data_IF_943249783694
#
_entry.id   IF_943249783694
#
_cell.length_a   1.000
_cell.length_b   1.000
_cell.length_c   1.000
_cell.angle_alpha   90.00
_cell.angle_beta   90.00
_cell.angle_gamma   90.00
#
_symmetry.space_group_name_H-M   'P 1'
#
loop_
_entity.id
_entity.type
_entity.pdbx_description
1 polymer ?
#
# COMPACT_ATOMS: atom_id res chain seq x y z
N UNK A 1 55.77 -15.07 55.93
CA UNK A 1 56.50 -15.88 54.66
C UNK A 1 55.18 -16.90 53.94
N UNK A 2 54.84 -17.89 54.58
CA UNK A 2 53.93 -19.07 53.77
C UNK A 2 52.58 -18.27 53.92
N UNK A 3 52.10 -17.78 54.45
CA UNK A 3 50.75 -16.84 54.36
C UNK A 3 50.14 -15.67 53.05
N UNK A 4 51.49 -15.46 53.02
CA UNK A 4 51.26 -14.55 51.48
C UNK A 4 51.02 -14.75 50.31
N UNK A 5 51.76 -16.18 50.31
CA UNK A 5 52.09 -16.97 48.95
C UNK A 5 50.75 -17.39 48.33
N UNK A 6 50.33 -17.76 49.69
CA UNK A 6 48.65 -18.68 49.14
C UNK A 6 47.23 -17.52 49.01
N UNK A 7 47.78 -16.32 49.85
CA UNK A 7 46.73 -14.82 49.77
C UNK A 7 46.58 -15.01 48.32
N UNK A 8 48.32 -14.71 47.55
CA UNK A 8 48.73 -14.30 46.20
C UNK A 8 48.07 -15.53 44.94
N UNK A 9 47.89 -16.79 45.59
CA UNK A 9 47.37 -17.77 44.43
C UNK A 9 45.60 -17.78 44.73
N UNK A 10 45.47 -17.10 45.96
CA UNK A 10 43.84 -17.43 45.59
C UNK A 10 43.53 -16.11 45.09
N UNK A 11 44.05 -14.70 45.33
CA UNK A 11 43.67 -13.82 44.45
C UNK A 11 43.90 -13.89 42.94
N UNK A 12 45.12 -14.30 42.79
CA UNK A 12 45.40 -14.76 40.96
C UNK A 12 44.52 -15.57 40.89
N UNK A 13 43.91 -16.80 41.23
CA UNK A 13 42.36 -17.40 41.07
C UNK A 13 41.31 -16.79 40.42
N UNK A 14 41.04 -16.03 41.69
CA UNK A 14 39.88 -15.31 41.47
C UNK A 14 39.78 -13.89 40.27
N UNK A 15 40.63 -13.53 40.34
CA UNK A 15 41.23 -12.61 38.99
C UNK A 15 40.95 -13.36 37.74
N UNK A 16 41.60 -14.33 37.48
CA UNK A 16 40.83 -15.65 36.14
C UNK A 16 39.65 -15.91 36.12
N UNK A 17 39.19 -16.27 37.15
CA UNK A 17 37.66 -16.75 37.29
C UNK A 17 36.64 -15.38 37.02
N UNK A 18 37.46 -14.32 37.12
CA UNK A 18 36.23 -13.36 37.10
C UNK A 18 36.67 -12.56 35.72
N UNK A 19 37.21 -13.11 34.46
CA UNK A 19 37.66 -12.40 32.98
C UNK A 19 36.90 -13.24 32.31
N UNK A 20 35.84 -14.87 32.68
CA UNK A 20 35.73 -15.49 31.87
C UNK A 20 33.74 -14.81 31.91
N UNK A 21 33.66 -13.63 32.50
CA UNK A 21 32.40 -13.26 32.13
C UNK A 21 32.19 -11.84 31.34
N UNK A 22 33.07 -11.53 30.55
CA UNK A 22 33.45 -10.39 29.52
C UNK A 22 32.75 -10.87 28.27
N UNK A 23 32.39 -11.89 27.75
CA UNK A 23 31.95 -11.94 26.70
C UNK A 23 30.44 -11.65 26.22
N UNK A 24 31.20 -10.57 26.19
CA UNK A 24 29.76 -9.45 24.89
C UNK A 24 29.23 -10.46 24.02
N UNK A 25 28.03 -10.40 23.73
CA UNK A 25 26.88 -10.46 23.02
C UNK A 25 27.03 -9.79 21.80
N UNK A 26 27.80 -10.11 20.92
CA UNK A 26 27.51 -9.37 19.48
C UNK A 26 26.02 -9.65 19.34
N UNK A 27 25.00 -8.52 19.48
CA UNK A 27 23.81 -8.23 18.86
C UNK A 27 24.03 -8.28 17.02
N UNK A 28 24.01 -9.39 16.57
CA UNK A 28 24.14 -9.44 15.37
C UNK A 28 22.95 -9.01 14.69
N UNK A 29 22.98 -7.89 14.16
CA UNK A 29 20.57 -7.37 13.74
C UNK A 29 20.70 -7.80 12.28
N UNK A 30 20.36 -9.18 12.37
CA UNK A 30 20.18 -9.82 11.44
C UNK A 30 19.18 -9.06 10.72
N UNK A 31 19.25 -7.92 9.90
CA UNK A 31 17.88 -7.53 9.33
C UNK A 31 17.30 -8.39 8.48
N UNK A 32 16.26 -8.62 8.28
CA UNK A 32 15.51 -10.26 7.91
C UNK A 32 15.58 -9.19 6.30
N UNK A 33 16.21 -10.36 5.55
CA UNK A 33 16.55 -9.62 3.92
C UNK A 33 15.54 -9.15 2.94
N UNK A 34 14.33 -9.58 3.59
CA UNK A 34 12.74 -9.54 2.92
C UNK A 34 11.92 -8.52 3.70
N UNK A 35 12.46 -7.98 4.76
CA UNK A 35 12.06 -6.62 5.10
C UNK A 35 12.26 -5.39 4.44
N UNK A 36 12.98 -5.60 3.26
CA UNK A 36 13.48 -4.27 2.14
C UNK A 36 13.06 -4.33 1.12
N UNK A 37 12.21 -5.82 0.47
CA UNK A 37 11.74 -5.81 -0.72
C UNK A 37 11.07 -5.06 -1.28
N UNK A 38 11.22 -3.99 -1.71
CA UNK A 38 10.23 -2.79 -2.07
C UNK A 38 9.21 -3.93 -3.25
N UNK A 39 7.86 -3.58 -3.30
CA UNK A 39 7.07 -4.22 -3.26
C UNK A 39 6.01 -3.28 -4.14
N UNK A 40 5.54 -3.82 -5.41
CA UNK A 40 4.89 -2.85 -6.65
C UNK A 40 3.18 -3.23 -5.72
N UNK A 41 2.78 -2.21 -5.48
CA UNK A 41 1.07 -2.43 -4.93
C UNK A 41 0.38 -2.62 -6.08
N UNK A 42 -0.13 -3.57 -5.75
CA UNK A 42 -0.96 -4.78 -6.90
C UNK A 42 -2.35 -4.75 -6.21
N UNK A 43 -3.64 -4.33 -7.48
CA UNK A 43 -4.88 -3.88 -7.00
C UNK A 43 -5.41 -4.48 -8.37
N UNK A 44 -4.86 -5.39 -8.76
CA UNK A 44 -5.19 -6.08 -9.84
C UNK A 44 -6.89 -6.87 -10.07
N UNK A 45 -7.67 -6.57 -10.78
CA UNK A 45 -8.85 -7.38 -10.72
C UNK A 45 -10.61 -6.47 -10.76
N UNK A 46 -11.39 -7.24 -10.58
CA UNK A 46 -12.76 -6.43 -10.80
C UNK A 46 -13.24 -6.01 -9.86
N UNK A 47 -13.38 -4.97 -9.69
CA UNK A 47 -14.09 -3.76 -8.62
C UNK A 47 -15.60 -2.89 -8.64
N UNK A 48 -16.36 -3.21 -7.79
CA UNK A 48 -17.64 -2.71 -8.06
C UNK A 48 -17.84 -1.83 -6.42
N UNK A 49 -18.76 -0.44 -7.09
CA UNK A 49 -18.77 0.66 -6.03
C UNK A 49 -19.42 0.09 -4.81
N UNK A 50 -19.17 -0.19 -4.04
CA UNK A 50 -20.02 -0.52 -2.84
C UNK A 50 -20.54 1.06 -1.90
N UNK A 51 -19.82 2.18 -2.06
CA UNK A 51 -20.40 3.49 -1.30
C UNK A 51 -19.77 4.83 -2.68
N UNK A 52 -20.76 5.44 -2.47
CA UNK A 52 -20.54 6.55 -3.95
C UNK A 52 -21.39 7.85 -3.07
N UNK A 53 -20.06 8.51 -2.97
CA UNK A 53 -20.38 10.09 -2.04
C UNK A 53 -19.87 11.22 -3.34
N UNK A 54 -21.36 12.29 -3.39
CA UNK A 54 -21.23 13.62 -3.91
C UNK A 54 -20.58 14.76 -2.80
N UNK A 55 -19.75 15.83 -3.01
CA UNK A 55 -19.42 16.48 -2.06
C UNK A 55 -19.60 16.05 -0.13
N UNK A 56 -18.98 14.88 -0.16
CA UNK A 56 -19.26 14.46 1.05
C UNK A 56 -20.96 13.87 1.36
N UNK A 57 -21.88 13.82 0.37
CA UNK A 57 -23.17 13.51 1.01
C UNK A 57 -23.37 11.70 -0.18
N UNK A 58 -23.93 11.07 0.80
CA UNK A 58 -23.83 10.02 0.45
C UNK A 58 -25.27 9.74 -0.85
N UNK A 59 -24.69 9.59 -2.01
CA UNK A 59 -25.30 9.12 -3.04
C UNK A 59 -25.46 7.52 -4.11
N UNK A 60 -24.83 6.73 -2.88
CA UNK A 60 -25.58 5.42 -3.51
C UNK A 60 -26.76 4.78 -3.46
N UNK A 61 -27.65 5.66 -2.54
CA UNK A 61 -28.99 4.81 -3.01
C UNK A 61 -30.29 5.92 -3.99
N UNK A 62 -28.82 7.02 -4.42
CA UNK A 62 -29.89 7.81 -5.39
C UNK A 62 -29.29 7.24 -6.89
N UNK A 63 -28.38 7.02 -7.48
CA UNK A 63 -28.13 6.69 -8.72
C UNK A 63 -27.79 4.59 -8.17
N UNK A 64 -28.39 3.97 -9.81
CA UNK A 64 -27.82 2.36 -9.62
C UNK A 64 -26.77 2.36 -9.93
N UNK A 65 -25.74 1.64 -9.28
CA UNK A 65 -24.57 1.32 -9.24
C UNK A 65 -23.84 -0.43 -9.58
N UNK A 66 -25.19 -0.89 -9.59
CA UNK A 66 -25.36 -2.05 -9.84
C UNK A 66 -24.44 -3.05 -10.94
N UNK A 67 -24.20 -2.44 -11.91
CA UNK A 67 -23.77 -2.81 -13.29
C UNK A 67 -22.36 -2.06 -13.73
N UNK A 68 -21.83 -1.34 -12.38
CA UNK A 68 -20.85 -0.34 -12.69
C UNK A 68 -19.80 -1.59 -12.38
N UNK A 69 -18.62 -2.08 -13.09
CA UNK A 69 -17.27 -3.01 -12.64
C UNK A 69 -16.69 -2.28 -13.53
N UNK A 70 -15.30 -1.93 -12.70
CA UNK A 70 -14.07 -1.48 -13.11
C UNK A 70 -13.16 -2.83 -13.03
N UNK A 71 -12.48 -2.79 -13.78
CA UNK A 71 -11.48 -3.83 -14.16
C UNK A 71 -10.32 -3.76 -14.53
N UNK A 72 -9.23 -3.82 -13.51
CA UNK A 72 -7.73 -3.05 -13.58
C UNK A 72 -6.60 -4.64 -13.79
N UNK A 73 -5.96 -4.25 -14.60
CA UNK A 73 -5.15 -5.19 -15.52
C UNK A 73 -3.38 -4.90 -15.24
N UNK A 74 -3.21 -5.46 -15.33
CA UNK A 74 -1.51 -5.46 -15.33
C UNK A 74 -0.94 -6.22 -16.45
N UNK A 75 0.32 -5.93 -16.72
CA UNK A 75 0.84 -6.52 -17.33
C UNK A 75 2.39 -6.98 -16.97
N UNK A 76 2.68 -7.73 -16.40
CA UNK A 76 4.12 -8.42 -15.89
C UNK A 76 4.34 -7.52 -14.43
N UNK A 77 3.36 -7.03 -13.83
CA UNK A 77 3.49 -6.28 -12.66
C UNK A 77 3.84 -4.80 -12.38
N UNK A 78 3.10 -4.30 -13.61
CA UNK A 78 3.03 -3.07 -14.30
C UNK A 78 1.65 -3.03 -14.04
N UNK A 79 1.21 -1.67 -14.18
CA UNK A 79 -0.45 -1.08 -14.58
C UNK A 79 -0.35 -1.46 -16.57
N UNK A 80 -1.59 -1.73 -16.58
CA UNK A 80 -1.64 -1.65 -18.16
C UNK A 80 -2.89 -1.12 -18.96
N UNK A 81 -4.10 -2.18 -18.49
CA UNK A 81 -5.43 -1.36 -18.82
C UNK A 81 -6.49 -1.81 -18.31
N UNK A 82 -7.23 -0.88 -18.53
CA UNK A 82 -8.37 -0.93 -17.37
C UNK A 82 -9.69 -0.45 -18.31
N UNK A 83 -10.85 -1.48 -17.97
CA UNK A 83 -12.30 -1.53 -19.05
C UNK A 83 -13.35 -0.99 -17.44
N UNK A 84 -14.25 -0.69 -17.83
CA UNK A 84 -15.62 -0.47 -17.19
C UNK A 84 -16.92 -0.47 -17.77
N UNK A 85 -18.11 -1.24 -17.16
CA UNK A 85 -19.09 -1.01 -17.12
C UNK A 85 -20.35 0.06 -16.36
N UNK A 86 -21.24 0.33 -16.68
CA UNK A 86 -22.15 1.05 -16.00
C UNK A 86 -22.26 2.87 -17.31
N UNK A 87 -23.24 2.80 -18.20
CA UNK A 87 -23.69 3.96 -18.73
C UNK A 87 -23.72 5.28 -18.04
N UNK A 88 -24.50 5.01 -17.70
CA UNK A 88 -25.08 5.99 -16.39
C UNK A 88 -24.21 6.63 -14.97
N UNK A 89 -22.96 5.97 -14.76
CA UNK A 89 -22.07 6.01 -13.81
C UNK A 89 -21.22 6.91 -13.91
N UNK A 90 -21.50 8.43 -13.65
CA UNK A 90 -20.33 9.73 -13.72
C UNK A 90 -18.87 8.64 -12.96
N UNK A 91 -18.31 8.65 -13.88
CA UNK A 91 -16.38 8.23 -14.24
C UNK A 91 -15.68 8.86 -14.75
N UNK A 92 -14.07 9.18 -14.30
CA UNK A 92 -13.12 10.47 -14.51
C UNK A 92 -12.86 9.89 -15.88
N UNK A 93 -13.10 9.04 -17.00
CA UNK A 93 -12.95 8.56 -17.77
C UNK A 93 -14.16 8.69 -18.68
N UNK A 94 -14.61 8.89 -20.04
CA UNK A 94 -15.50 8.29 -20.79
C UNK A 94 -15.07 7.12 -21.39
N UNK A 95 -14.43 6.55 -21.94
CA UNK A 95 -14.07 5.04 -22.29
C UNK A 95 -13.11 4.47 -21.40
N UNK A 96 -13.09 3.13 -21.75
CA UNK A 96 -11.97 2.36 -21.08
C UNK A 96 -10.31 2.55 -22.03
N UNK A 97 -9.46 1.51 -21.06
CA UNK A 97 -7.96 3.08 -21.86
C UNK A 97 -6.46 2.44 -20.72
N UNK A 98 -5.80 2.82 -20.73
CA UNK A 98 -4.52 2.46 -19.61
C UNK A 98 -4.87 3.36 -18.63
N UNK A 99 -3.97 3.22 -17.45
CA UNK A 99 -3.69 3.72 -16.45
C UNK A 99 -2.55 3.22 -15.86
N UNK A 100 -1.66 4.22 -14.75
CA UNK A 100 -0.53 4.30 -14.28
C UNK A 100 -1.19 4.81 -12.75
N UNK A 101 -0.20 4.11 -11.66
CA UNK A 101 0.10 5.11 -10.79
C UNK A 101 1.17 6.49 -10.53
N UNK A 102 0.73 7.22 -9.93
CA UNK A 102 2.04 8.44 -9.25
C UNK A 102 3.20 7.20 -9.21
N UNK A 103 3.04 6.63 -7.48
CA UNK A 103 3.99 6.08 -7.22
C UNK A 103 3.96 4.01 -7.13
N UNK A 104 4.81 3.54 -7.62
CA UNK A 104 4.63 2.02 -8.07
C UNK A 104 4.71 1.60 -6.41
N UNK A 105 4.92 2.07 -5.49
CA UNK A 105 5.32 1.49 -3.88
C UNK A 105 4.49 1.96 -2.65
N UNK A 106 4.11 3.30 -3.63
CA UNK A 106 3.07 3.86 -2.45
C UNK A 106 2.51 4.49 -2.85
N UNK A 107 1.93 4.22 -3.61
CA UNK A 107 0.26 5.19 -4.98
C UNK A 107 -0.40 6.14 -4.00
N UNK A 108 -0.41 7.18 -4.16
CA UNK A 108 -1.29 7.84 -3.25
C UNK A 108 -2.53 8.50 -4.83
N UNK A 109 -1.90 8.64 -6.06
CA UNK A 109 -3.01 8.60 -7.10
C UNK A 109 -2.96 7.47 -8.53
N UNK A 110 -4.01 7.52 -8.79
CA UNK A 110 -4.28 6.56 -10.03
C UNK A 110 -4.54 7.68 -11.09
N UNK A 111 -3.97 7.55 -12.19
CA UNK A 111 -4.04 7.99 -13.49
C UNK A 111 -4.57 7.25 -14.39
N UNK A 112 -5.81 7.61 -15.08
CA UNK A 112 -6.40 6.56 -16.39
C UNK A 112 -6.65 7.71 -17.40
N UNK A 113 -5.96 7.24 -18.70
CA UNK A 113 -6.38 7.31 -19.63
C UNK A 113 -6.54 6.99 -20.90
N UNK A 114 -7.63 7.59 -21.39
CA UNK A 114 -8.61 7.25 -22.61
C UNK A 114 -8.32 8.49 -23.76
N UNK A 115 -7.66 7.68 -24.80
CA UNK A 115 -7.93 7.75 -26.13
C UNK A 115 -6.59 9.10 -25.86
N UNK A 116 -5.59 8.84 -25.43
CA UNK A 116 -4.82 10.15 -25.04
C UNK A 116 -5.26 11.39 -23.99
N UNK A 117 -6.18 11.17 -23.44
CA UNK A 117 -6.80 12.44 -22.47
C UNK A 117 -6.45 11.63 -21.24
N UNK A 118 -5.77 12.24 -20.00
CA UNK A 118 -5.56 11.57 -19.01
C UNK A 118 -6.46 12.32 -17.77
N UNK A 119 -7.13 11.49 -16.95
CA UNK A 119 -7.59 11.92 -15.84
C UNK A 119 -6.84 11.61 -14.44
N UNK A 120 -7.25 11.95 -13.34
CA UNK A 120 -6.20 11.51 -11.81
C UNK A 120 -7.20 11.48 -10.72
N UNK A 121 -7.55 10.34 -10.24
CA UNK A 121 -8.54 10.35 -8.93
C UNK A 121 -7.05 10.04 -7.58
N UNK A 122 -7.60 10.68 -6.79
CA UNK A 122 -6.61 10.54 -5.25
C UNK A 122 -7.10 8.90 -4.46
N UNK A 123 -6.20 8.57 -4.18
CA UNK A 123 -6.77 7.30 -2.92
C UNK A 123 -7.20 8.19 -1.90
N UNK A 124 -7.66 7.85 -1.52
CA UNK A 124 -8.52 8.26 0.00
C UNK A 124 -7.98 7.62 1.32
N UNK A 125 -7.82 6.43 1.07
CA UNK A 125 -7.19 5.68 2.26
C UNK A 125 -6.05 5.37 1.65
N UNK A 126 -5.10 4.48 2.48
CA UNK A 126 -3.92 3.66 1.48
C UNK A 126 -3.72 2.61 0.74
N UNK A 127 -3.57 2.56 -0.40
CA UNK A 127 -3.70 1.39 -1.08
C UNK A 127 -2.87 0.33 -0.22
N UNK A 128 -3.56 -0.74 -0.10
CA UNK A 128 -3.01 -1.88 0.77
C UNK A 128 -3.06 -2.93 -0.80
N UNK A 129 -1.68 -3.48 -1.14
CA UNK A 129 -1.47 -4.63 -2.03
C UNK A 129 -2.30 -5.52 -1.60
N UNK A 130 -3.02 -6.44 -2.64
CA UNK A 130 -4.26 -7.47 -2.63
C UNK A 130 -5.35 -7.46 -1.61
N UNK A 131 -5.22 -5.76 -1.47
CA UNK A 131 -6.22 -5.16 -0.32
C UNK A 131 -7.77 -5.76 -1.55
N UNK A 132 -8.81 -5.57 -0.84
CA UNK A 132 -10.85 -5.78 -0.93
C UNK A 132 -10.93 -4.65 -1.01
N UNK A 133 -10.32 -3.77 -0.58
CA UNK A 133 -11.33 -2.41 -0.54
C UNK A 133 -10.00 -1.26 -1.15
N UNK A 134 -10.70 -0.30 -1.82
CA UNK A 134 -10.05 0.82 -2.01
C UNK A 134 -10.89 1.91 -2.17
N UNK A 135 -10.49 3.37 -1.86
CA UNK A 135 -11.05 4.36 -2.02
C UNK A 135 -10.72 5.43 -2.98
N UNK A 136 -11.73 5.59 -3.78
CA UNK A 136 -11.00 6.93 -4.95
C UNK A 136 -11.77 8.03 -4.84
N UNK A 137 -11.14 9.38 -5.00
CA UNK A 137 -11.80 11.03 -5.01
C UNK A 137 -11.01 11.05 -5.98
N UNK A 138 -12.41 11.98 -7.16
CA UNK A 138 -12.20 12.33 -8.17
C UNK A 138 -13.18 13.83 -8.56
N UNK A 139 -12.65 14.65 -9.05
CA UNK A 139 -13.60 15.63 -9.79
C UNK A 139 -14.20 15.53 -11.59
N UNK A 140 -15.41 15.54 -11.92
CA UNK A 140 -15.68 15.74 -13.08
C UNK A 140 -15.73 17.15 -13.30
N UNK A 141 -15.32 17.70 -14.53
CA UNK A 141 -15.66 19.06 -15.16
C UNK A 141 -14.76 19.73 -14.50
N UNK A 142 -15.12 21.14 -14.78
CA UNK A 142 -15.04 22.34 -14.60
C UNK A 142 -15.53 23.03 -13.09
N UNK A 143 -16.34 21.94 -12.75
CA UNK A 143 -17.30 22.03 -11.66
C UNK A 143 -16.88 20.85 -10.91
N UNK A 144 -16.70 22.13 -9.24
CA UNK A 144 -16.69 21.76 -7.57
C UNK A 144 -17.15 20.21 -7.30
N UNK A 145 -17.40 19.33 -7.86
CA UNK A 145 -18.40 17.86 -7.43
C UNK A 145 -17.08 17.42 -6.69
N UNK A 146 -16.73 16.91 -5.86
CA UNK A 146 -15.81 15.88 -5.48
C UNK A 146 -16.68 14.48 -5.37
N UNK A 147 -16.16 13.75 -5.96
CA UNK A 147 -17.38 12.10 -5.99
C UNK A 147 -16.32 11.30 -4.90
N UNK A 148 -16.10 10.58 -4.44
CA UNK A 148 -15.52 9.68 -3.66
C UNK A 148 -16.06 8.54 -3.55
N UNK A 149 -15.62 7.30 -4.50
CA UNK A 149 -16.32 5.62 -4.60
C UNK A 149 -15.49 4.86 -3.52
N UNK A 150 -16.11 4.35 -3.03
CA UNK A 150 -15.43 3.21 -2.11
C UNK A 150 -15.86 2.16 -3.37
N UNK A 151 -14.79 1.11 -3.98
CA UNK A 151 -14.91 0.13 -4.48
C UNK A 151 -14.47 -1.18 -3.81
N UNK A 152 -14.94 -2.43 -3.96
CA UNK A 152 -14.89 -3.64 -3.35
C UNK A 152 -14.48 -4.76 -4.16
N UNK A 153 -13.66 -5.64 -3.78
CA UNK A 153 -12.87 -6.42 -5.31
C UNK A 153 -14.05 -7.62 -5.29
N UNK A 154 -13.96 -7.84 -6.55
CA UNK A 154 -15.20 -9.39 -6.46
C UNK A 154 -13.93 -10.42 -6.21
#
# INVERSE_FOLDING_TARGET
>A
MYKHINIMKTLVRSLCILSLFLISCDEDLTLNPDGFKEFTADIEGSWKIEKAEQNNIDITNHLDFGDFLLDLNYDSRVPSSFSFTGQNVPFITSASGSWTFDDLTYPTEIQFTDGGVSATAKFADPVLSNGKKIAIEFTLGCLSNVYKYTLMKQ
#
